data_IF_311045534897
#
_entry.id   IF_311045534897
#
_cell.length_a   1.000
_cell.length_b   1.000
_cell.length_c   1.000
_cell.angle_alpha   90.00
_cell.angle_beta   90.00
_cell.angle_gamma   90.00
#
_symmetry.space_group_name_H-M   'P 1'
#
loop_
_entity.id
_entity.type
_entity.pdbx_description
1 polymer ?
#
# COMPACT_ATOMS: atom_id res chain seq x y z
N UNK A 1 -8.18 -23.29 14.96
CA UNK A 1 -8.49 -21.76 15.25
C UNK A 1 -7.68 -20.55 14.58
N UNK A 2 -6.79 -21.00 13.87
CA UNK A 2 -5.81 -19.69 13.34
C UNK A 2 -6.37 -20.01 11.99
N UNK A 3 -6.66 -20.90 10.90
CA UNK A 3 -7.18 -20.36 9.63
C UNK A 3 -8.83 -20.21 9.95
N UNK A 4 -9.85 -20.29 10.75
CA UNK A 4 -11.02 -19.82 11.04
C UNK A 4 -10.65 -18.18 10.88
N UNK A 5 -9.39 -17.45 12.06
CA UNK A 5 -9.17 -16.27 12.45
C UNK A 5 -8.61 -15.83 10.60
N UNK A 6 -7.91 -16.41 10.00
CA UNK A 6 -7.23 -15.96 8.77
C UNK A 6 -8.53 -15.38 7.66
N UNK A 7 -9.51 -16.51 7.61
CA UNK A 7 -10.55 -16.65 6.98
C UNK A 7 -11.42 -15.24 7.13
N UNK A 8 -11.24 -14.91 8.82
CA UNK A 8 -12.03 -13.40 9.27
C UNK A 8 -11.37 -12.05 8.41
N UNK A 9 -10.14 -12.35 8.98
CA UNK A 9 -9.14 -10.82 8.57
C UNK A 9 -9.47 -11.22 6.70
N UNK A 10 -9.40 -12.38 6.07
CA UNK A 10 -9.13 -12.00 4.36
C UNK A 10 -10.64 -11.78 4.07
N UNK A 11 -11.90 -11.77 4.76
CA UNK A 11 -13.00 -11.34 4.76
C UNK A 11 -13.01 -10.14 4.31
N UNK A 12 -12.82 -9.48 5.99
CA UNK A 12 -13.29 -8.20 6.17
C UNK A 12 -12.19 -7.59 5.01
N UNK A 13 -10.70 -7.54 4.94
CA UNK A 13 -10.08 -6.90 4.06
C UNK A 13 -10.33 -6.89 2.66
N UNK A 14 -11.36 -8.00 2.46
CA UNK A 14 -11.23 -8.30 0.75
C UNK A 14 -12.89 -7.53 0.55
N UNK A 15 -13.70 -7.17 1.47
CA UNK A 15 -14.90 -6.97 1.58
C UNK A 15 -15.26 -5.64 1.18
N UNK A 16 -16.58 -4.84 1.75
CA UNK A 16 -17.24 -3.42 1.49
C UNK A 16 -16.25 -2.51 2.75
N UNK A 17 -15.90 -3.10 3.90
CA UNK A 17 -14.54 -2.35 4.55
C UNK A 17 -13.45 -2.34 3.92
N UNK A 18 -13.14 -2.63 3.39
CA UNK A 18 -11.93 -3.48 2.86
C UNK A 18 -11.53 -2.90 0.99
N UNK A 19 -10.87 -3.60 0.39
CA UNK A 19 -10.64 -3.85 -0.92
C UNK A 19 -11.80 -3.11 -2.05
N UNK A 20 -12.72 -4.39 -2.10
CA UNK A 20 -14.15 -3.73 -2.70
C UNK A 20 -14.55 -1.87 -2.45
N UNK A 21 -14.57 -1.87 -0.92
CA UNK A 21 -15.30 -0.54 -0.94
C UNK A 21 -14.21 0.45 -1.04
N UNK A 22 -12.89 0.36 -0.63
CA UNK A 22 -11.88 1.21 -1.75
C UNK A 22 -12.07 1.53 -3.26
N UNK A 23 -12.38 0.05 -4.08
CA UNK A 23 -12.16 0.49 -5.83
C UNK A 23 -13.73 0.47 -5.60
N UNK A 24 -15.02 0.22 -5.20
CA UNK A 24 -16.16 1.15 -5.69
C UNK A 24 -15.96 2.72 -5.53
N UNK A 25 -15.41 3.38 -4.61
CA UNK A 25 -14.87 5.11 -4.44
C UNK A 25 -14.09 5.35 -5.64
N UNK A 26 -13.45 4.58 -6.30
CA UNK A 26 -12.38 4.53 -6.67
C UNK A 26 -13.07 4.67 -8.27
N UNK A 27 -13.65 3.99 -8.50
CA UNK A 27 -14.77 3.82 -9.63
C UNK A 27 -15.41 4.86 -10.02
N UNK A 28 -16.35 5.00 -8.66
CA UNK A 28 -17.33 5.71 -8.40
C UNK A 28 -16.75 7.85 -9.21
N UNK A 29 -15.33 8.14 -8.56
CA UNK A 29 -14.60 9.12 -8.25
C UNK A 29 -13.74 9.60 -9.70
N UNK A 30 -14.07 8.00 -10.88
CA UNK A 30 -13.20 8.51 -12.20
C UNK A 30 -13.91 9.75 -12.69
N UNK A 31 -12.28 10.27 -13.61
CA UNK A 31 -12.54 11.67 -14.17
C UNK A 31 -13.04 12.84 -13.20
N UNK A 32 -12.83 12.73 -11.96
CA UNK A 32 -13.50 13.44 -11.28
C UNK A 32 -11.50 14.06 -10.42
N UNK A 33 -11.71 15.51 -10.01
CA UNK A 33 -10.49 15.70 -9.35
C UNK A 33 -11.30 15.47 -7.78
N UNK A 34 -10.25 15.19 -6.85
CA UNK A 34 -10.81 14.49 -5.85
C UNK A 34 -9.58 14.89 -4.40
N UNK A 35 -10.36 15.15 -3.29
CA UNK A 35 -9.56 16.17 -1.97
C UNK A 35 -8.69 14.48 -2.09
N UNK A 36 -7.60 14.97 -1.01
CA UNK A 36 -6.54 13.89 -0.45
C UNK A 36 -7.42 12.94 0.29
N UNK A 37 -7.99 13.53 1.26
CA UNK A 37 -8.40 12.34 1.97
C UNK A 37 -9.15 11.39 1.34
N UNK A 38 -9.84 11.94 0.41
CA UNK A 38 -10.20 10.60 -0.64
C UNK A 38 -8.95 9.66 -1.08
N UNK A 39 -8.25 10.31 -1.95
CA UNK A 39 -7.32 9.63 -2.38
C UNK A 39 -6.90 8.91 -1.41
N UNK A 40 -5.84 9.36 0.07
CA UNK A 40 -5.95 8.39 1.08
C UNK A 40 -6.45 7.33 1.68
N UNK A 41 -7.78 7.66 1.32
CA UNK A 41 -9.09 6.26 1.44
C UNK A 41 -8.58 5.28 0.55
N UNK A 42 -8.80 5.51 -1.09
CA UNK A 42 -8.46 4.61 -2.25
C UNK A 42 -7.69 3.65 -1.75
N UNK A 43 -6.66 4.29 -1.49
CA UNK A 43 -5.25 4.14 -1.83
C UNK A 43 -5.50 2.77 -0.38
N UNK A 44 -5.42 3.40 0.53
CA UNK A 44 -5.60 2.15 2.23
C UNK A 44 -6.37 1.09 1.53
N UNK A 45 -7.41 1.38 0.99
CA UNK A 45 -9.12 0.13 1.02
C UNK A 45 -8.02 -0.19 0.00
N UNK A 46 -8.24 0.08 -1.42
CA UNK A 46 -8.49 -0.69 -2.47
C UNK A 46 -6.58 -1.81 -2.70
N UNK A 47 -5.87 -1.27 -2.57
CA UNK A 47 -4.37 -1.74 -2.48
C UNK A 47 -3.84 -2.13 -1.03
N UNK A 48 -3.86 -1.41 -0.18
CA UNK A 48 -3.21 -1.20 1.43
C UNK A 48 -4.13 -2.16 2.12
N UNK A 49 -5.56 -2.78 2.20
CA UNK A 49 -6.20 -3.78 2.76
C UNK A 49 -5.89 -5.21 2.22
N UNK A 50 -5.19 -5.19 1.03
CA UNK A 50 -4.95 -6.51 0.38
C UNK A 50 -3.56 -6.77 1.08
N UNK A 51 -2.72 -6.06 1.43
CA UNK A 51 -1.24 -6.55 2.13
C UNK A 51 -1.42 -6.65 3.27
N UNK A 52 -2.28 -5.50 3.68
CA UNK A 52 -2.29 -5.74 5.31
C UNK A 52 -2.89 -6.95 5.77
N UNK A 53 -3.70 -7.66 4.95
CA UNK A 53 -4.50 -9.18 5.25
C UNK A 53 -3.65 -10.16 4.72
N UNK A 54 -2.57 -9.93 3.70
CA UNK A 54 -1.45 -10.97 3.47
C UNK A 54 -0.59 -11.66 4.58
N UNK A 55 0.05 -10.22 5.25
CA UNK A 55 0.86 -9.92 5.77
C UNK A 55 0.65 -10.54 7.57
N UNK A 56 -0.86 -9.46 7.98
CA UNK A 56 -1.19 -10.22 9.47
C UNK A 56 -2.01 -11.59 9.16
N UNK A 57 -2.14 -12.50 7.81
CA UNK A 57 -2.62 -13.78 7.76
C UNK A 57 -1.22 -14.92 7.90
N UNK A 58 0.32 -13.99 7.65
CA UNK A 58 1.32 -14.31 7.58
C UNK A 58 1.75 -14.41 9.50
N UNK A 59 1.41 -13.45 10.19
CA UNK A 59 2.04 -13.08 11.56
C UNK A 59 0.79 -14.36 12.17
N UNK A 60 -0.72 -14.45 12.13
CA UNK A 60 -0.93 -15.14 12.77
C UNK A 60 -0.61 -17.25 12.29
N UNK A 61 -0.60 -17.20 10.99
CA UNK A 61 -0.18 -18.69 10.86
C UNK A 61 1.07 -18.70 11.06
N UNK A 62 2.02 -17.92 11.48
CA UNK A 62 3.25 -17.85 12.50
C UNK A 62 2.85 -18.45 14.17
N UNK A 63 1.80 -17.64 14.57
CA UNK A 63 1.44 -17.95 15.46
C UNK A 63 1.70 -16.59 16.71
N UNK A 64 1.77 -15.49 15.76
CA UNK A 64 1.97 -14.27 16.53
C UNK A 64 0.37 -14.02 17.79
N UNK A 65 1.31 -13.27 18.38
CA UNK A 65 0.20 -12.71 19.53
C UNK A 65 -0.75 -11.60 18.56
N UNK A 66 -2.17 -11.09 19.56
CA UNK A 66 -2.53 -10.14 19.22
C UNK A 66 -2.22 -9.14 19.16
N UNK A 67 -1.07 -8.43 19.91
CA UNK A 67 -0.04 -7.05 19.46
C UNK A 67 0.79 -7.38 18.65
N UNK A 68 1.43 -8.07 18.44
CA UNK A 68 1.99 -8.55 17.62
C UNK A 68 1.17 -8.17 15.44
N UNK A 69 0.46 -8.94 15.63
CA UNK A 69 -0.82 -8.99 14.29
C UNK A 69 -0.83 -7.52 14.13
N UNK A 70 -1.65 -6.79 14.98
CA UNK A 70 -1.79 -5.70 15.04
C UNK A 70 -0.35 -4.54 14.42
N UNK A 71 0.65 -4.90 15.22
CA UNK A 71 1.86 -4.01 14.75
C UNK A 71 2.54 -4.30 13.03
N UNK A 72 2.15 -5.63 12.70
CA UNK A 72 1.94 -5.92 11.43
C UNK A 72 1.15 -5.34 10.63
N UNK A 73 0.09 -5.08 10.97
CA UNK A 73 -1.27 -4.63 10.39
C UNK A 73 -0.66 -2.97 10.04
N UNK A 74 -0.21 -2.48 11.19
CA UNK A 74 0.56 -1.04 10.87
C UNK A 74 1.51 -1.00 9.80
N UNK A 75 2.64 -2.02 9.89
CA UNK A 75 3.74 -2.10 8.93
C UNK A 75 2.90 -2.30 7.98
N UNK A 76 2.51 -3.11 7.54
CA UNK A 76 1.45 -3.27 6.04
C UNK A 76 1.13 -2.20 5.71
N UNK A 77 0.58 -1.24 6.25
CA UNK A 77 -0.53 0.33 6.52
C UNK A 77 0.58 1.13 5.09
N UNK A 78 1.88 0.86 6.18
CA UNK A 78 2.94 1.66 5.71
C UNK A 78 3.40 1.27 4.47
N UNK A 79 3.57 0.35 4.54
CA UNK A 79 4.02 -0.04 2.89
C UNK A 79 3.16 0.26 2.13
N UNK A 80 1.58 -0.48 2.35
CA UNK A 80 1.19 -0.30 1.08
C UNK A 80 0.77 1.43 0.58
N UNK A 81 0.76 2.29 1.91
CA UNK A 81 0.89 3.98 1.05
C UNK A 81 2.37 4.01 0.72
N UNK A 82 3.19 3.59 1.05
CA UNK A 82 4.57 4.19 -0.06
C UNK A 82 4.81 3.52 -1.23
N UNK A 83 3.89 2.09 -1.59
CA UNK A 83 3.54 1.44 -2.85
C UNK A 83 2.71 2.37 -3.41
N UNK A 84 1.76 2.94 -3.28
CA UNK A 84 1.13 3.40 -4.33
C UNK A 84 1.34 4.58 -4.54
N UNK A 85 1.63 5.43 -3.57
CA UNK A 85 2.57 7.04 -3.81
C UNK A 85 4.01 6.72 -5.06
N UNK A 86 4.48 5.76 -4.42
CA UNK A 86 5.85 5.41 -5.96
C UNK A 86 5.01 5.03 -6.61
N UNK A 87 4.05 4.02 -6.93
CA UNK A 87 3.36 3.89 -8.23
C UNK A 87 2.78 5.00 -9.46
N UNK A 88 2.03 5.92 -8.48
CA UNK A 88 2.13 7.16 -9.28
C UNK A 88 3.71 8.20 -9.31
N UNK A 89 4.76 8.16 -9.21
CA UNK A 89 6.11 8.50 -9.29
C UNK A 89 6.36 7.74 -10.08
N UNK A 90 5.99 6.59 -10.54
CA UNK A 90 6.61 6.13 -11.67
C UNK A 90 6.02 6.21 -13.15
N UNK A 91 4.56 6.25 -13.03
CA UNK A 91 3.79 6.82 -13.98
C UNK A 91 4.08 7.97 -14.98
N UNK A 92 4.67 9.04 -13.80
CA UNK A 92 5.34 10.37 -14.31
C UNK A 92 7.04 10.72 -14.79
N UNK A 93 7.53 9.41 -14.10
CA UNK A 93 8.68 9.50 -14.06
C UNK A 93 9.61 8.23 -15.25
N UNK A 94 9.09 7.60 -15.65
CA UNK A 94 9.16 5.91 -16.01
C UNK A 94 9.12 6.05 -17.77
N UNK A 95 9.65 5.50 -18.78
CA UNK A 95 9.55 5.64 -19.73
C UNK A 95 8.67 3.94 -19.72
N UNK A 96 7.65 4.03 -20.98
CA UNK A 96 6.88 3.12 -21.06
C UNK A 96 7.56 1.49 -21.64
N UNK A 97 8.78 1.63 -21.89
CA UNK A 97 9.42 0.52 -21.94
C UNK A 97 9.87 0.10 -21.30
N UNK A 98 9.96 0.83 -19.52
CA UNK A 98 10.42 -0.15 -18.32
C UNK A 98 9.25 -0.32 -17.94
N UNK A 99 8.45 0.38 -17.74
CA UNK A 99 6.99 0.32 -16.84
C UNK A 99 5.88 -1.08 -17.95
N UNK A 100 6.25 -1.10 -18.69
CA UNK A 100 5.63 -1.97 -20.07
C UNK A 100 3.93 -1.74 -20.25
N UNK A 101 3.67 -0.65 -19.57
CA UNK A 101 2.36 -0.11 -19.57
C UNK A 101 2.68 1.50 -20.12
N UNK A 102 1.73 2.41 -20.93
CA UNK A 102 1.71 3.67 -21.11
C UNK A 102 2.03 4.40 -20.11
N UNK A 103 2.66 5.50 -20.13
CA UNK A 103 3.45 6.53 -18.86
C UNK A 103 1.91 7.19 -18.88
N UNK A 104 2.00 8.44 -17.91
CA UNK A 104 1.59 8.91 -17.78
C UNK A 104 -0.10 8.78 -18.23
N UNK A 105 -0.71 7.32 -17.81
CA UNK A 105 -2.13 6.33 -17.98
C UNK A 105 -3.13 7.04 -17.06
N UNK A 106 -2.39 7.50 -16.16
CA UNK A 106 -3.21 8.51 -14.68
C UNK A 106 -3.79 9.64 -15.22
N UNK A 107 -3.13 10.46 -16.18
CA UNK A 107 -3.09 11.81 -16.62
C UNK A 107 -3.89 11.77 -18.08
N UNK A 108 -4.16 10.72 -18.63
CA UNK A 108 -4.82 10.80 -19.75
C UNK A 108 -6.68 9.99 -19.53
N UNK A 109 -6.41 9.31 -18.23
CA UNK A 109 -7.51 9.06 -17.66
C UNK A 109 -8.11 9.97 -16.63
N UNK A 110 -7.57 11.28 -16.55
CA UNK A 110 -8.04 12.22 -15.75
C UNK A 110 -8.05 12.07 -14.45
N UNK A 111 -7.27 10.88 -13.83
CA UNK A 111 -7.20 10.97 -12.24
C UNK A 111 -6.14 11.54 -11.55
N UNK A 112 -7.03 11.86 -10.35
CA UNK A 112 -6.30 12.86 -9.16
C UNK A 112 -5.11 11.25 -8.83
N UNK A 113 -3.65 11.90 -8.71
CA UNK A 113 -2.74 11.08 -7.91
C UNK A 113 -2.19 12.12 -6.71
N UNK A 114 -1.41 11.47 -5.80
CA UNK A 114 -0.84 11.49 -4.92
C UNK A 114 0.64 13.01 -5.53
N UNK A 115 1.40 12.57 -6.59
CA UNK A 115 2.04 13.74 -7.28
C UNK A 115 1.10 15.13 -7.84
N UNK A 116 -0.01 14.71 -8.53
CA UNK A 116 -1.15 15.60 -8.79
C UNK A 116 -1.22 16.89 -7.76
N UNK A 117 -1.67 16.33 -6.55
CA UNK A 117 -2.02 16.95 -5.35
C UNK A 117 -0.82 17.65 -4.64
N UNK A 118 0.39 16.70 -4.21
CA UNK A 118 1.72 17.04 -3.44
C UNK A 118 2.02 17.73 -4.07
N UNK A 119 2.68 17.34 -5.29
CA UNK A 119 4.00 17.47 -5.95
C UNK A 119 4.93 16.29 -6.05
N UNK A 120 6.07 15.88 -7.05
CA UNK A 120 6.61 15.04 -7.21
C UNK A 120 7.65 14.82 -5.68
N UNK A 121 8.49 16.01 -5.66
CA UNK A 121 9.40 16.18 -4.72
C UNK A 121 9.08 15.73 -3.51
N UNK A 122 7.67 16.39 -2.90
CA UNK A 122 7.29 15.87 -1.64
C UNK A 122 6.16 14.45 -1.72
N UNK A 123 5.84 13.48 -2.86
CA UNK A 123 6.06 12.25 -3.07
C UNK A 123 6.85 11.49 -2.37
N UNK A 124 8.22 11.74 -3.71
CA UNK A 124 9.62 10.91 -2.88
C UNK A 124 9.90 10.82 -1.53
N UNK A 125 10.13 11.94 -0.52
CA UNK A 125 10.18 12.24 1.43
C UNK A 125 9.40 11.51 1.62
N UNK A 126 8.01 11.63 1.39
CA UNK A 126 7.18 10.76 2.11
C UNK A 126 6.76 9.37 1.70
N UNK A 127 7.34 8.85 0.63
CA UNK A 127 7.76 7.12 0.04
C UNK A 127 9.01 6.94 0.97
N UNK A 128 10.21 7.53 1.37
CA UNK A 128 11.07 7.70 2.31
C UNK A 128 10.71 7.30 3.11
N UNK A 129 9.93 8.52 3.92
CA UNK A 129 9.57 8.17 4.86
C UNK A 129 9.04 7.13 5.66
N UNK A 130 7.63 6.64 4.75
CA UNK A 130 7.07 5.47 4.92
C UNK A 130 7.44 4.25 5.11
N UNK A 131 8.84 4.28 4.22
CA UNK A 131 9.74 3.11 4.13
C UNK A 131 10.67 2.96 5.51
N UNK A 132 10.88 3.79 6.01
CA UNK A 132 11.86 3.94 7.11
C UNK A 132 10.65 3.78 8.15
N UNK A 133 9.39 4.35 8.24
CA UNK A 133 8.49 4.03 9.61
C UNK A 133 7.94 2.58 9.62
N UNK A 134 8.30 1.64 8.00
CA UNK A 134 7.96 0.51 8.30
C UNK A 134 8.88 -0.79 8.81
N UNK A 135 10.31 -0.08 8.36
CA UNK A 135 11.31 -0.92 8.83
C UNK A 135 11.48 -0.68 10.14
N UNK A 136 11.54 0.19 10.74
CA UNK A 136 11.73 0.60 12.11
C UNK A 136 10.32 -0.31 13.35
N UNK A 137 9.26 -0.31 12.53
CA UNK A 137 8.59 -1.33 12.99
C UNK A 137 8.63 -2.37 13.22
N UNK A 138 9.17 -2.67 11.61
CA UNK A 138 9.82 -4.49 11.76
C UNK A 138 10.40 -4.64 12.84
N UNK A 139 11.44 -4.03 12.93
CA UNK A 139 12.29 -3.75 14.42
C UNK A 139 12.10 -4.02 15.78
N UNK A 140 11.20 -3.90 15.82
CA UNK A 140 10.04 -3.73 16.32
C UNK A 140 9.16 -5.37 17.19
N UNK A 141 9.47 -6.41 16.32
CA UNK A 141 9.16 -7.29 16.36
C UNK A 141 10.34 -7.90 16.74
N UNK A 142 9.81 -9.32 17.23
CA UNK A 142 10.53 -9.92 17.96
C UNK A 142 11.05 -11.06 16.90
N UNK A 143 12.36 -11.10 16.64
CA UNK A 143 13.41 -12.13 15.62
C UNK A 143 13.69 -11.24 14.34
N UNK A 144 14.86 -11.69 13.73
CA UNK A 144 15.12 -10.83 12.58
C UNK A 144 14.33 -11.16 11.38
N UNK A 145 14.26 -10.18 10.45
CA UNK A 145 13.61 -11.16 8.68
C UNK A 145 14.54 -10.27 7.87
N UNK A 146 15.23 -10.30 7.34
CA UNK A 146 16.63 -9.56 6.13
C UNK A 146 15.79 -9.90 4.88
N UNK A 147 15.02 -11.14 5.06
CA UNK A 147 14.22 -10.94 3.45
C UNK A 147 13.06 -10.05 3.70
N UNK A 148 12.33 -9.92 4.78
CA UNK A 148 10.94 -8.08 4.48
C UNK A 148 11.90 -7.71 4.57
N UNK A 149 12.78 -7.27 5.33
CA UNK A 149 13.09 -5.37 5.16
C UNK A 149 13.86 -5.79 3.65
N UNK A 150 14.23 -6.68 2.93
CA UNK A 150 14.74 -6.65 1.42
C UNK A 150 13.58 -6.11 0.67
N UNK A 151 12.83 -7.07 0.71
CA UNK A 151 11.18 -6.68 0.64
C UNK A 151 10.66 -5.55 0.67
N UNK A 152 10.67 -5.42 2.08
CA UNK A 152 10.47 -3.51 1.37
C UNK A 152 10.93 -2.48 1.08
N UNK A 153 12.49 -2.90 1.15
CA UNK A 153 13.26 -1.95 0.71
C UNK A 153 13.07 -2.10 -1.36
N UNK A 154 12.68 -2.92 -1.63
CA UNK A 154 12.64 -3.57 -2.69
C UNK A 154 10.79 -2.74 -3.73
N UNK A 155 10.14 -3.41 -2.82
CA UNK A 155 9.25 -2.75 -3.07
C UNK A 155 8.47 -1.23 -3.25
N UNK A 156 9.69 -0.29 -2.40
CA UNK A 156 9.51 0.79 -2.17
C UNK A 156 10.78 2.00 -3.36
N UNK A 157 11.67 1.35 -3.49
CA UNK A 157 12.44 1.30 -4.30
C UNK A 157 12.61 1.24 -5.84
N UNK A 158 11.72 0.33 -6.46
CA UNK A 158 11.13 -0.26 -7.54
C UNK A 158 11.24 1.24 -9.04
N UNK A 159 11.97 -0.01 -9.96
CA UNK A 159 11.87 1.47 -10.77
C UNK A 159 10.80 0.58 -12.04
N UNK A 160 10.29 -0.36 -11.36
CA UNK A 160 9.42 -0.90 -12.22
C UNK A 160 8.19 -1.50 -11.64
#
# INVERSE_FOLDING_TARGET
>A
QRVGKCIGILAQKTGIYGMIGGQTVDVELTDKLIPKDKLDFIYRLKTGALLEAAMVIGAVMAGASDEECETVERMAAAIGLAFQIQDDILDVTSSQEVLGKPVLSDEKNNKTTYVSLEGIEKAKRDVEKLSETAVDILYSLPGSNDFLEDLIKVLVSREK
#
